data_IF_546253826441
#
_entry.id   IF_546253826441
#
_cell.length_a   1.000
_cell.length_b   1.000
_cell.length_c   1.000
_cell.angle_alpha   90.00
_cell.angle_beta   90.00
_cell.angle_gamma   90.00
#
_symmetry.space_group_name_H-M   'P 1'
#
loop_
_entity.id
_entity.type
_entity.pdbx_description
1 polymer ?
#
# COMPACT_ATOMS: atom_id res chain seq x y z
N UNK A 1 20.46 -25.17 67.88
CA UNK A 1 19.26 -24.68 67.24
C UNK A 1 19.94 -23.69 66.57
N UNK A 2 18.99 -23.99 65.17
CA UNK A 2 18.90 -23.81 63.71
C UNK A 2 19.99 -24.14 62.69
N UNK A 3 19.35 -25.24 62.68
CA UNK A 3 20.33 -26.01 61.08
C UNK A 3 19.94 -24.49 59.54
N UNK A 4 20.58 -24.65 59.04
CA UNK A 4 20.70 -24.04 57.64
C UNK A 4 20.70 -24.43 56.56
N UNK A 5 19.93 -25.55 55.70
CA UNK A 5 20.01 -26.37 54.77
C UNK A 5 20.01 -25.44 53.48
N UNK A 6 21.04 -25.62 52.67
CA UNK A 6 21.74 -24.97 51.55
C UNK A 6 20.71 -25.69 50.82
N UNK A 7 19.72 -25.23 49.65
CA UNK A 7 18.78 -26.33 48.62
C UNK A 7 19.87 -25.77 47.69
N UNK A 8 20.45 -26.26 47.06
CA UNK A 8 20.72 -26.58 45.62
C UNK A 8 19.55 -26.45 44.71
N UNK A 9 19.59 -25.72 43.73
CA UNK A 9 18.92 -25.08 42.42
C UNK A 9 19.54 -25.35 41.07
N UNK A 10 19.87 -26.23 40.71
CA UNK A 10 20.42 -26.70 39.16
C UNK A 10 18.45 -25.86 38.34
N UNK A 11 19.35 -25.05 37.43
CA UNK A 11 18.62 -24.56 36.75
C UNK A 11 19.13 -25.49 35.01
N UNK A 12 18.87 -27.01 34.51
CA UNK A 12 19.62 -27.48 33.57
C UNK A 12 17.75 -26.67 32.52
N UNK A 13 18.27 -25.71 31.19
CA UNK A 13 16.96 -25.62 30.06
C UNK A 13 18.05 -26.00 28.78
N UNK A 14 17.56 -27.18 28.68
CA UNK A 14 17.92 -27.45 27.31
C UNK A 14 17.79 -26.56 26.11
N UNK A 15 18.32 -26.78 24.97
CA UNK A 15 18.64 -26.16 23.83
C UNK A 15 17.30 -25.95 22.86
N UNK A 16 17.35 -24.65 22.66
CA UNK A 16 16.49 -25.09 21.33
C UNK A 16 17.61 -24.41 20.29
N UNK A 17 17.79 -24.93 19.09
CA UNK A 17 18.63 -24.58 17.78
C UNK A 17 17.13 -23.94 17.50
N UNK A 18 17.80 -22.31 16.82
CA UNK A 18 17.06 -21.53 16.16
C UNK A 18 17.95 -22.07 14.75
N UNK A 19 17.56 -23.11 14.30
CA UNK A 19 17.57 -23.12 12.61
C UNK A 19 16.37 -22.64 12.24
N UNK A 20 16.04 -22.73 11.20
CA UNK A 20 14.92 -21.69 10.04
C UNK A 20 14.68 -20.83 9.96
N UNK A 21 14.30 -19.64 9.48
CA UNK A 21 14.54 -20.18 7.66
C UNK A 21 15.11 -19.13 6.66
N UNK A 22 15.99 -19.41 6.50
CA UNK A 22 16.81 -18.90 4.92
C UNK A 22 15.22 -18.32 4.24
N UNK A 23 15.45 -17.34 3.90
CA UNK A 23 14.31 -16.01 3.07
C UNK A 23 14.17 -17.14 1.78
N UNK A 24 13.15 -18.09 1.93
CA UNK A 24 12.40 -18.33 0.77
C UNK A 24 11.38 -16.96 0.57
N UNK A 25 12.35 -16.36 -0.27
CA UNK A 25 11.29 -15.20 -0.88
C UNK A 25 10.01 -15.71 -1.13
N UNK A 26 9.22 -16.05 -0.71
CA UNK A 26 7.37 -16.66 -1.58
C UNK A 26 7.12 -15.51 -1.86
N UNK A 27 7.12 -15.23 -3.52
CA UNK A 27 6.74 -14.13 -4.07
C UNK A 27 5.13 -13.85 -3.87
N UNK A 28 4.55 -13.18 -2.31
CA UNK A 28 3.21 -12.98 -2.01
C UNK A 28 2.79 -12.43 -3.18
N UNK A 29 1.61 -13.06 -3.36
CA UNK A 29 0.93 -12.83 -4.81
C UNK A 29 0.20 -11.64 -3.95
N UNK A 30 0.74 -11.03 -4.50
CA UNK A 30 0.02 -9.42 -4.21
C UNK A 30 -1.74 -8.84 -4.80
N UNK A 31 -2.99 -9.67 -4.01
CA UNK A 31 -3.67 -9.66 -4.85
C UNK A 31 -4.68 -8.48 -3.91
N UNK A 32 -5.03 -7.97 -5.24
CA UNK A 32 -6.40 -6.57 -4.61
C UNK A 32 -7.48 -6.96 -4.34
N UNK A 33 -8.01 -6.35 -3.78
CA UNK A 33 -9.32 -6.84 -2.73
C UNK A 33 -10.55 -7.49 -4.06
N UNK A 34 -11.04 -8.28 -3.79
CA UNK A 34 -12.18 -8.39 -5.66
C UNK A 34 -14.02 -8.71 -4.35
N UNK A 35 -13.83 -9.12 -3.53
CA UNK A 35 -15.40 -9.13 -2.86
C UNK A 35 -15.31 -8.41 -1.78
N UNK A 36 -16.34 -8.26 -1.00
CA UNK A 36 -16.44 -7.46 0.23
C UNK A 36 -16.64 -5.89 -0.54
N UNK A 37 -16.32 -5.72 -1.33
CA UNK A 37 -16.16 -4.35 -1.55
C UNK A 37 -17.09 -3.25 -1.03
N UNK A 38 -16.57 -2.13 -0.65
CA UNK A 38 -17.20 -1.13 -0.23
C UNK A 38 -18.30 -0.56 -1.09
N UNK A 39 -19.41 -0.05 -0.51
CA UNK A 39 -20.43 0.54 -1.32
C UNK A 39 -20.63 1.04 -2.66
N UNK A 40 -20.79 0.97 -3.54
CA UNK A 40 -20.56 1.89 -5.06
C UNK A 40 -19.28 1.31 -5.51
N UNK A 41 -18.40 0.66 -5.05
CA UNK A 41 -17.38 -0.09 -5.60
C UNK A 41 -17.70 -1.45 -6.64
N UNK A 42 -17.64 -1.46 -8.14
CA UNK A 42 -17.31 -3.09 -8.74
C UNK A 42 -16.11 -2.81 -9.68
N UNK A 43 -15.40 -3.90 -9.15
CA UNK A 43 -14.22 -4.46 -9.92
C UNK A 43 -14.44 -4.85 -10.83
N UNK A 44 -13.28 -4.13 -12.41
CA UNK A 44 -13.79 -4.14 -13.71
C UNK A 44 -12.37 -5.06 -14.13
N UNK A 45 -11.47 -4.73 -13.69
CA UNK A 45 -9.87 -5.72 -13.77
C UNK A 45 -9.06 -5.78 -12.79
N UNK A 46 -8.84 -6.52 -12.82
CA UNK A 46 -7.14 -7.01 -12.42
C UNK A 46 -6.30 -7.73 -12.74
N UNK A 47 -5.10 -6.57 -12.40
CA UNK A 47 -3.81 -7.32 -13.43
C UNK A 47 -2.69 -7.47 -12.99
N UNK A 48 -2.17 -8.38 -12.97
CA UNK A 48 -1.79 -9.17 -14.30
C UNK A 48 -2.68 -9.95 -14.99
N UNK A 49 -3.96 -9.99 -13.88
CA UNK A 49 -4.25 -11.86 -13.80
C UNK A 49 -5.37 -11.81 -14.80
N UNK A 50 -6.40 -10.57 -15.30
CA UNK A 50 -7.39 -11.26 -16.28
C UNK A 50 -6.53 -10.75 -17.60
N UNK A 51 -5.29 -9.99 -17.61
CA UNK A 51 -4.32 -10.07 -18.63
C UNK A 51 -3.11 -9.77 -18.34
N UNK A 52 -2.77 -11.03 -18.98
CA UNK A 52 -1.29 -11.14 -19.12
C UNK A 52 -0.37 -10.10 -20.05
N UNK A 53 -0.85 -9.83 -20.74
CA UNK A 53 -0.10 -8.92 -21.71
C UNK A 53 -0.02 -7.53 -22.21
N UNK A 54 -0.50 -7.05 -20.61
CA UNK A 54 -0.31 -5.55 -19.85
C UNK A 54 0.84 -5.27 -19.14
N UNK A 55 1.99 -4.55 -19.63
CA UNK A 55 2.87 -3.84 -19.60
C UNK A 55 2.41 -2.93 -18.35
N UNK A 56 2.72 -3.53 -17.13
CA UNK A 56 2.83 -3.32 -15.63
C UNK A 56 3.42 -1.89 -15.49
N UNK A 57 4.63 -1.93 -15.96
CA UNK A 57 5.64 -0.69 -15.56
C UNK A 57 4.61 0.60 -15.95
N UNK A 58 3.63 0.74 -16.90
CA UNK A 58 2.72 1.77 -17.42
C UNK A 58 1.90 2.22 -16.24
N UNK A 59 1.47 1.13 -15.23
CA UNK A 59 0.83 1.71 -14.40
C UNK A 59 1.62 2.13 -12.71
N UNK A 60 2.55 1.76 -12.74
CA UNK A 60 3.68 2.51 -12.32
C UNK A 60 4.99 3.25 -12.26
N UNK A 61 4.79 4.14 -13.07
CA UNK A 61 5.38 5.21 -14.03
C UNK A 61 6.02 6.00 -12.87
N UNK A 62 4.84 6.47 -11.71
CA UNK A 62 4.78 7.31 -11.08
C UNK A 62 5.74 7.24 -10.01
N UNK A 63 6.36 6.00 -9.53
CA UNK A 63 6.90 4.96 -8.73
C UNK A 63 8.72 5.38 -9.05
N UNK A 64 9.08 5.34 -10.59
CA UNK A 64 10.25 5.16 -11.10
C UNK A 64 10.69 6.94 -10.62
N UNK A 65 11.91 7.32 -10.11
CA UNK A 65 12.62 8.68 -9.83
C UNK A 65 13.84 8.58 -10.13
N UNK A 66 14.34 9.53 -8.84
CA UNK A 66 15.80 9.96 -8.70
C UNK A 66 16.25 8.44 -7.74
N UNK A 67 15.45 7.51 -6.78
CA UNK A 67 16.61 6.52 -6.20
C UNK A 67 14.96 5.16 -6.83
N UNK A 68 16.50 4.79 -7.26
CA UNK A 68 16.33 3.16 -7.64
C UNK A 68 14.92 2.29 -6.82
N UNK A 69 14.39 1.45 -7.51
CA UNK A 69 13.34 0.48 -6.67
C UNK A 69 13.49 -0.42 -6.93
N UNK A 70 14.52 -0.94 -8.02
CA UNK A 70 14.71 -2.13 -8.48
C UNK A 70 13.76 -3.26 -8.65
N UNK A 71 13.55 -4.28 -8.80
CA UNK A 71 12.71 -5.58 -9.35
C UNK A 71 11.29 -5.46 -8.65
N UNK A 72 10.07 -5.18 -9.45
CA UNK A 72 8.93 -4.80 -8.49
C UNK A 72 8.19 -5.93 -9.06
N UNK A 73 7.34 -7.19 -8.41
CA UNK A 73 5.96 -7.14 -8.62
C UNK A 73 4.50 -6.52 -8.49
N UNK A 74 4.00 -6.23 -9.12
CA UNK A 74 3.11 -5.51 -9.09
C UNK A 74 1.27 -6.02 -9.68
N UNK A 75 0.72 -5.42 -8.63
CA UNK A 75 -0.92 -6.10 -8.79
C UNK A 75 -1.97 -4.60 -8.72
N UNK A 76 -2.61 -4.64 -9.87
CA UNK A 76 -3.78 -3.51 -9.90
C UNK A 76 -4.90 -3.96 -10.13
N UNK A 77 -6.10 -3.47 -8.91
CA UNK A 77 -7.34 -3.67 -9.25
C UNK A 77 -7.98 -2.01 -10.19
N UNK A 78 -8.43 -2.18 -10.77
CA UNK A 78 -9.40 -1.07 -11.67
C UNK A 78 -10.55 -1.33 -10.76
N UNK A 79 -11.52 -0.28 -9.96
CA UNK A 79 -12.82 -0.18 -9.58
C UNK A 79 -13.61 0.92 -10.69
N UNK A 80 -15.00 0.36 -10.91
CA UNK A 80 -16.04 1.53 -11.23
C UNK A 80 -16.22 1.86 -10.24
N UNK A 81 -16.43 3.61 -10.16
CA UNK A 81 -17.22 4.08 -8.98
C UNK A 81 -17.71 5.35 -9.98
N UNK A 82 -19.02 5.08 -9.52
CA UNK A 82 -20.22 5.84 -10.22
C UNK A 82 -21.07 5.05 -11.33
N UNK A 83 -22.08 5.92 -12.11
CA UNK A 83 -22.82 5.55 -13.28
C UNK A 83 -22.04 4.74 -14.42
N UNK A 84 -22.31 3.39 -14.91
CA UNK A 84 -21.52 3.28 -16.22
C UNK A 84 -21.79 4.67 -17.18
N UNK A 85 -20.27 4.96 -17.42
CA UNK A 85 -20.00 6.52 -18.54
C UNK A 85 -19.97 7.91 -17.80
N UNK A 86 -19.90 8.03 -16.58
CA UNK A 86 -19.42 9.00 -15.85
C UNK A 86 -17.81 8.80 -14.78
N UNK A 87 -17.52 10.01 -14.76
CA UNK A 87 -15.94 9.81 -13.83
C UNK A 87 -14.99 8.67 -13.69
N UNK A 88 -13.49 9.14 -14.02
CA UNK A 88 -12.57 8.01 -14.06
C UNK A 88 -12.51 6.82 -12.48
N UNK A 89 -11.92 5.85 -13.20
CA UNK A 89 -11.39 4.55 -12.38
C UNK A 89 -11.43 4.89 -11.07
N UNK A 90 -11.41 4.14 -10.14
CA UNK A 90 -10.69 4.43 -8.96
C UNK A 90 -9.95 3.00 -9.08
N UNK A 91 -8.42 3.09 -8.06
CA UNK A 91 -7.52 2.00 -8.53
C UNK A 91 -6.67 1.83 -7.38
N UNK A 92 -6.69 0.56 -7.17
CA UNK A 92 -5.35 0.25 -6.02
C UNK A 92 -4.39 -0.81 -6.86
N UNK A 93 -3.31 -0.11 -6.71
CA UNK A 93 -1.82 -0.39 -7.03
C UNK A 93 -0.79 -0.88 -6.20
N UNK A 94 -0.26 -2.46 -5.80
CA UNK A 94 0.17 -2.67 -5.12
C UNK A 94 1.18 -2.89 -5.77
N UNK A 95 2.54 -2.88 -4.62
CA UNK A 95 4.36 -3.07 -5.77
C UNK A 95 4.75 -3.84 -4.55
N UNK A 96 5.11 -4.85 -4.47
CA UNK A 96 5.95 -6.30 -4.05
C UNK A 96 7.36 -5.89 -4.25
N UNK A 97 7.90 -5.04 -3.46
CA UNK A 97 9.71 -4.78 -3.99
C UNK A 97 10.67 -5.44 -2.42
N UNK A 98 11.47 -5.78 -3.03
CA UNK A 98 12.82 -6.75 -2.84
C UNK A 98 13.40 -6.82 -1.32
N UNK A 99 12.70 -5.42 -0.78
CA UNK A 99 12.84 -5.26 0.57
C UNK A 99 12.40 -3.43 1.10
N UNK A 100 12.23 -3.15 2.29
CA UNK A 100 11.92 -2.24 2.93
C UNK A 100 12.36 -0.81 2.69
N UNK A 101 13.73 -1.05 2.13
CA UNK A 101 14.50 0.11 1.26
C UNK A 101 14.50 0.65 -0.02
N UNK A 102 13.95 -0.54 -0.91
CA UNK A 102 13.47 -0.10 -2.14
C UNK A 102 11.79 0.56 -1.98
N UNK A 103 10.89 -0.40 -0.71
CA UNK A 103 9.82 0.39 -0.75
C UNK A 103 9.70 1.76 -0.44
N UNK A 104 11.27 2.11 0.64
CA UNK A 104 11.56 3.80 1.07
C UNK A 104 11.64 4.46 -0.51
N UNK A 105 12.05 4.13 -1.58
CA UNK A 105 12.66 4.40 -2.08
C UNK A 105 11.37 4.60 -3.43
N UNK A 106 10.74 3.60 -3.42
CA UNK A 106 9.25 3.79 -4.37
C UNK A 106 8.55 5.05 -3.63
N UNK A 107 7.89 5.05 -2.34
CA UNK A 107 7.69 5.83 -1.77
C UNK A 107 7.96 7.08 -1.91
N UNK A 108 9.27 7.48 -1.90
CA UNK A 108 9.95 8.74 -1.80
C UNK A 108 9.52 9.37 -3.32
N UNK A 109 10.12 8.32 -4.25
CA UNK A 109 9.75 8.90 -5.69
C UNK A 109 8.38 9.42 -5.78
N UNK A 110 7.55 8.62 -5.75
CA UNK A 110 5.94 8.99 -5.63
C UNK A 110 5.68 10.27 -5.17
N UNK A 111 6.10 10.58 -4.23
CA UNK A 111 5.86 12.04 -3.21
C UNK A 111 6.50 12.56 -4.10
N UNK A 112 7.67 12.66 -4.69
CA UNK A 112 8.91 13.66 -5.28
C UNK A 112 8.02 14.18 -6.52
N UNK A 113 6.67 13.84 -6.49
CA UNK A 113 6.30 13.68 -7.89
C UNK A 113 5.46 15.54 -8.04
N UNK A 114 6.44 16.37 -9.31
CA UNK A 114 6.11 17.45 -9.72
C UNK A 114 4.59 18.03 -9.37
N UNK A 115 3.70 17.47 -9.56
CA UNK A 115 2.13 17.66 -9.13
C UNK A 115 1.98 17.90 -8.15
N UNK A 116 2.66 17.46 -7.10
CA UNK A 116 2.41 17.85 -5.23
C UNK A 116 3.05 18.67 -5.45
N UNK A 117 4.30 19.42 -6.08
CA UNK A 117 4.89 20.31 -5.32
C UNK A 117 4.38 21.93 -4.95
N UNK A 118 3.01 21.61 -5.62
CA UNK A 118 2.14 22.74 -5.15
C UNK A 118 0.61 22.35 -4.46
N UNK A 119 -0.75 23.06 -3.60
CA UNK A 119 -1.40 22.68 -3.12
C UNK A 119 -2.25 22.22 -4.74
N UNK A 120 -3.62 21.75 -4.68
CA UNK A 120 -4.57 21.68 -5.54
C UNK A 120 -5.03 22.62 -5.44
N UNK A 121 -5.65 23.59 -4.51
CA UNK A 121 -6.32 24.43 -4.34
C UNK A 121 -5.35 25.50 -3.59
N UNK A 122 -5.77 27.05 -3.74
CA UNK A 122 -5.41 28.11 -2.62
C UNK A 122 -5.99 28.25 -1.61
N UNK A 123 -4.87 27.85 -0.50
CA UNK A 123 -6.04 27.34 1.33
C UNK A 123 -5.97 25.70 1.21
N UNK A 124 -5.85 24.92 0.38
CA UNK A 124 -6.26 23.75 0.58
C UNK A 124 -4.74 22.94 0.88
N UNK A 125 -4.82 22.17 2.03
CA UNK A 125 -3.85 21.43 2.13
C UNK A 125 -2.99 20.19 1.05
N UNK A 126 -1.88 19.97 0.20
CA UNK A 126 -2.07 19.11 -0.40
C UNK A 126 -1.79 17.39 0.37
N UNK A 127 -1.14 17.41 1.54
CA UNK A 127 -1.07 16.45 2.41
C UNK A 127 -1.79 16.57 3.29
N UNK A 128 -2.31 15.10 4.02
CA UNK A 128 -2.43 14.87 5.65
C UNK A 128 -2.15 13.47 5.77
N UNK A 129 -2.47 13.38 6.99
CA UNK A 129 -2.85 11.95 7.61
C UNK A 129 -3.87 11.22 7.89
N UNK A 130 -3.70 9.75 7.39
CA UNK A 130 -4.94 8.64 7.83
C UNK A 130 -4.13 7.47 8.37
N UNK A 131 -5.36 6.97 8.91
CA UNK A 131 -4.80 5.53 9.71
C UNK A 131 -5.43 4.81 8.71
N UNK A 132 -5.17 3.69 7.85
CA UNK A 132 -5.53 2.31 7.15
C UNK A 132 -4.88 1.23 8.05
N UNK A 133 -5.87 0.70 8.07
CA UNK A 133 -5.51 -0.94 8.65
C UNK A 133 -4.18 -0.35 9.44
N UNK A 134 -4.08 -0.24 10.60
CA UNK A 134 -3.48 0.03 11.65
C UNK A 134 -2.00 0.93 11.10
N UNK A 135 -1.37 1.15 9.85
CA UNK A 135 -0.90 1.42 9.35
C UNK A 135 -0.88 3.61 8.81
N UNK A 136 0.22 3.96 9.18
CA UNK A 136 0.30 5.31 8.82
C UNK A 136 0.53 6.08 7.57
N UNK A 137 -0.51 6.31 7.05
CA UNK A 137 -0.97 6.63 5.77
C UNK A 137 -0.98 7.79 5.07
N UNK A 138 -0.55 8.15 4.04
CA UNK A 138 -0.37 10.30 3.65
C UNK A 138 -1.34 9.82 3.43
N UNK A 139 -2.42 11.06 3.67
CA UNK A 139 -3.82 11.35 2.25
C UNK A 139 -3.19 12.02 1.09
N UNK A 140 -3.33 12.14 0.31
CA UNK A 140 -2.95 13.17 -1.01
C UNK A 140 -4.26 13.71 -1.90
N UNK A 141 -4.27 15.01 -1.63
CA UNK A 141 -5.65 15.62 -2.12
C UNK A 141 -5.33 15.56 -3.50
N UNK A 142 -5.27 15.03 -5.01
CA UNK A 142 -5.21 15.33 -6.38
C UNK A 142 -6.07 16.29 -6.83
N UNK A 143 -5.97 17.21 -7.46
CA UNK A 143 -6.46 18.24 -8.30
C UNK A 143 -7.54 17.45 -9.62
N UNK A 144 -8.55 17.51 -9.90
CA UNK A 144 -9.34 16.98 -11.46
C UNK A 144 -9.68 17.86 -12.27
N UNK A 145 -8.73 18.21 -13.04
CA UNK A 145 -9.92 18.94 -14.10
C UNK A 145 -10.08 20.74 -13.66
N UNK A 146 -9.04 20.95 -12.60
CA UNK A 146 -9.11 22.49 -11.51
C UNK A 146 -10.50 22.19 -10.90
N UNK A 147 -11.28 21.60 -11.05
CA UNK A 147 -12.68 21.69 -10.53
C UNK A 147 -13.36 20.80 -9.15
N UNK A 148 -12.49 19.57 -8.82
CA UNK A 148 -12.54 18.62 -8.07
C UNK A 148 -11.34 18.23 -7.07
N UNK A 149 -11.65 17.55 -6.32
CA UNK A 149 -10.54 16.92 -5.72
C UNK A 149 -10.66 15.34 -5.72
N UNK A 150 -9.34 14.95 -6.26
CA UNK A 150 -9.77 13.18 -5.83
C UNK A 150 -8.60 12.70 -4.85
N UNK A 151 -9.15 11.93 -4.00
CA UNK A 151 -8.44 11.08 -2.71
C UNK A 151 -7.51 9.95 -2.71
N UNK A 152 -6.43 10.11 -2.51
CA UNK A 152 -5.04 9.60 -2.54
C UNK A 152 -4.78 8.74 -1.54
N UNK A 153 -4.41 7.52 -0.97
CA UNK A 153 -4.07 7.06 -0.09
C UNK A 153 -2.61 6.39 0.03
N UNK A 154 -1.43 6.45 0.27
CA UNK A 154 -0.16 6.00 -0.09
C UNK A 154 0.41 5.97 1.08
N UNK A 155 0.78 4.38 1.54
CA UNK A 155 1.71 3.62 2.53
C UNK A 155 3.13 3.12 2.08
N UNK A 156 2.97 2.19 3.19
CA UNK A 156 4.30 1.13 3.19
C UNK A 156 3.53 0.15 4.43
N UNK A 157 3.68 -1.36 3.86
CA UNK A 157 3.97 -2.31 5.03
C UNK A 157 4.85 -3.05 4.51
N UNK A 158 5.99 -2.79 5.41
CA UNK A 158 7.19 -3.68 5.17
C UNK A 158 7.69 -3.52 3.77
N UNK A 159 7.88 -4.45 3.01
CA UNK A 159 8.66 -4.64 1.39
C UNK A 159 7.17 -4.18 0.53
N UNK A 160 5.74 -3.50 0.70
CA UNK A 160 4.85 -3.55 -0.42
C UNK A 160 4.56 -1.96 -0.11
N UNK A 161 4.67 -1.48 -1.63
CA UNK A 161 4.19 -0.21 -1.20
C UNK A 161 2.17 -0.18 -1.76
N UNK A 162 1.33 0.79 -1.51
CA UNK A 162 0.25 0.67 -1.29
C UNK A 162 -0.61 2.19 -1.95
N UNK A 163 -0.27 2.50 -3.47
CA UNK A 163 -1.63 2.91 -3.54
C UNK A 163 -2.78 3.13 -3.59
N UNK A 164 -3.92 3.91 -2.95
CA UNK A 164 -5.39 3.60 -3.69
C UNK A 164 -5.75 5.28 -4.44
N UNK A 165 -6.31 4.92 -5.13
CA UNK A 165 -6.64 6.21 -5.95
C UNK A 165 -8.27 6.05 -5.97
N UNK A 166 -8.74 6.88 -4.60
CA UNK A 166 -9.98 6.80 -4.86
C UNK A 166 -11.00 8.00 -5.61
N UNK A 167 -11.62 8.48 -4.97
CA UNK A 167 -12.66 9.03 -5.77
C UNK A 167 -12.64 10.54 -5.17
N UNK A 168 -13.81 11.30 -5.16
CA UNK A 168 -14.28 13.25 -4.88
C UNK A 168 -14.90 12.33 -3.44
N UNK A 169 -14.56 11.40 -3.21
CA UNK A 169 -15.44 11.42 -1.44
C UNK A 169 -14.34 10.84 -0.69
N UNK A 170 -14.09 11.31 0.07
CA UNK A 170 -12.43 11.03 1.11
C UNK A 170 -13.03 9.97 2.04
N UNK A 171 -14.57 9.85 2.41
CA UNK A 171 -14.63 8.77 3.56
C UNK A 171 -15.06 7.10 2.21
N UNK A 172 -15.47 7.60 1.14
CA UNK A 172 -15.54 6.51 0.29
C UNK A 172 -14.39 5.98 -0.08
N UNK A 173 -13.17 6.70 -0.80
CA UNK A 173 -11.96 6.98 -1.06
C UNK A 173 -11.20 5.70 -0.03
N UNK A 174 -11.71 6.40 1.58
CA UNK A 174 -10.76 5.63 2.43
C UNK A 174 -11.42 4.47 3.13
N UNK A 175 -12.72 3.92 2.85
CA UNK A 175 -12.88 2.92 2.60
C UNK A 175 -12.60 1.80 1.80
N UNK A 176 -12.16 2.24 0.81
CA UNK A 176 -11.52 1.38 -0.55
C UNK A 176 -10.11 1.05 -0.09
N UNK A 177 -9.22 2.23 0.62
CA UNK A 177 -8.12 1.97 1.36
C UNK A 177 -8.22 1.19 2.47
N UNK A 178 -8.86 0.32 3.14
CA UNK A 178 -9.52 -0.32 4.26
C UNK A 178 -9.42 -1.80 3.95
N UNK A 179 -10.77 -1.81 2.50
CA UNK A 179 -10.50 -2.97 1.84
C UNK A 179 -9.25 -3.92 1.59
N UNK A 180 -8.46 -2.90 1.25
CA UNK A 180 -6.96 -3.77 0.84
C UNK A 180 -6.65 -4.83 1.93
N UNK A 181 -6.89 -4.44 3.45
CA UNK A 181 -6.46 -5.27 4.71
C UNK A 181 -5.03 -5.24 4.90
N UNK A 182 -4.67 -4.32 4.18
CA UNK A 182 -2.99 -4.26 3.92
C UNK A 182 -2.38 -2.63 4.70
#
# INVERSE_FOLDING_TARGET
MISILFISLLLASSAVCLAEDAANSTSANLVVPKENLPEGFKLIAALPEMDSHVNMTDYIKNFYGAKDIGKTNVSVGIYQWGKPGESYDAKITLLQLQDGMFAESAYSNYMSQPEFQKPPFRGVDRFSSAIINGHNATEIRKDVGGTGLRYLYLWKNGSIVVLVEGNDDNGKSRDLASATGL
#
